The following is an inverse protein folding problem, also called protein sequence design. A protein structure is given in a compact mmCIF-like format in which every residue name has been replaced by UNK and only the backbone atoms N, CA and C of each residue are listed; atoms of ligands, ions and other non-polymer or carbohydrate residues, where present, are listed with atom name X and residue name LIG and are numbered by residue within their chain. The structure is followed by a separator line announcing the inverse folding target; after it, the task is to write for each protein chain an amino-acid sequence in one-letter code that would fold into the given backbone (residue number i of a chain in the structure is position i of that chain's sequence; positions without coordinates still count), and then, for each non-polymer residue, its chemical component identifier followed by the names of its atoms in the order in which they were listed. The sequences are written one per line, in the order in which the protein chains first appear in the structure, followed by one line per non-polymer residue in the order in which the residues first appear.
data_IF_716435969462
#
_entry.id   IF_716435969462
#
_cell.length_a   1.000
_cell.length_b   1.000
_cell.length_c   1.000
_cell.angle_alpha   90.00
_cell.angle_beta   90.00
_cell.angle_gamma   90.00
#
_symmetry.space_group_name_H-M   'P 1'
#
loop_
_entity.id
_entity.type
_entity.pdbx_description
1 polymer ?
#
# COMPACT_ATOMS: atom_id res chain seq x y z
N UNK A 1 17.32 6.07 -10.51
CA UNK A 1 17.25 5.30 -9.15
C UNK A 1 16.85 3.73 -9.19
N UNK A 2 16.59 2.66 -8.47
CA UNK A 2 16.47 1.41 -8.39
C UNK A 2 15.54 1.50 -7.28
N UNK A 3 14.42 1.59 -6.94
CA UNK A 3 13.66 1.69 -6.06
C UNK A 3 13.59 0.34 -5.28
N UNK A 4 14.08 0.20 -3.91
CA UNK A 4 14.13 -1.14 -3.59
C UNK A 4 13.49 -0.78 -2.22
N UNK A 5 12.83 -1.56 -2.15
CA UNK A 5 11.50 -2.09 -1.00
C UNK A 5 12.20 -2.19 0.20
N UNK A 6 11.66 -1.68 1.19
CA UNK A 6 12.12 -1.93 2.54
C UNK A 6 10.92 -2.41 3.82
N UNK A 7 10.13 -3.10 4.14
CA UNK A 7 9.83 -3.45 4.98
C UNK A 7 9.38 -2.55 6.20
N UNK A 8 10.21 -1.95 6.87
CA UNK A 8 10.99 -1.36 8.21
C UNK A 8 10.37 -0.31 7.60
N UNK A 9 10.29 0.42 6.84
CA UNK A 9 10.10 1.82 5.99
C UNK A 9 8.69 2.02 5.81
N UNK A 10 8.05 3.26 6.30
CA UNK A 10 6.68 3.51 5.92
C UNK A 10 7.03 4.24 4.72
N UNK A 11 5.79 4.08 3.54
CA UNK A 11 5.58 4.61 1.71
C UNK A 11 3.80 5.22 2.13
N UNK A 12 3.89 6.42 1.58
CA UNK A 12 2.54 6.89 0.79
C UNK A 12 2.03 5.74 -0.34
N UNK A 13 0.86 5.50 -0.84
CA UNK A 13 0.42 5.22 -1.92
C UNK A 13 -0.42 6.56 -2.60
N UNK A 14 0.10 6.42 -3.73
CA UNK A 14 -0.09 7.22 -4.74
C UNK A 14 -0.76 6.88 -6.29
N UNK A 15 -2.00 7.10 -5.98
CA UNK A 15 -2.78 6.71 -7.43
C UNK A 15 -2.09 7.21 -8.61
N UNK A 16 -1.79 6.27 -9.35
CA UNK A 16 -0.88 6.27 -10.53
C UNK A 16 -2.50 6.79 -11.34
N UNK A 17 -3.22 6.80 -11.43
CA UNK A 17 -4.29 7.24 -12.64
C UNK A 17 -4.61 8.60 -12.41
N UNK A 18 -4.68 9.54 -11.17
CA UNK A 18 -5.16 10.69 -10.44
C UNK A 18 -3.83 11.38 -9.70
N UNK A 19 -2.75 10.85 -9.30
CA UNK A 19 -1.94 11.28 -8.52
C UNK A 19 -2.28 11.66 -7.10
N UNK A 20 -3.64 10.77 -6.12
CA UNK A 20 -3.87 11.35 -5.09
C UNK A 20 -3.70 10.62 -4.05
N UNK A 21 -3.48 10.43 -2.76
CA UNK A 21 -3.06 10.28 -1.75
C UNK A 21 -4.50 8.81 -1.68
N UNK A 22 -3.85 7.65 -1.65
CA UNK A 22 -5.18 6.61 -1.87
C UNK A 22 -4.63 6.39 -0.33
N UNK A 23 -3.89 6.06 0.09
CA UNK A 23 -3.05 5.34 1.53
C UNK A 23 -1.72 5.44 2.16
N UNK A 24 -1.83 4.31 3.19
CA UNK A 24 -0.15 4.36 3.41
C UNK A 24 0.09 2.80 4.08
N UNK A 25 1.56 2.26 3.46
CA UNK A 25 1.56 1.58 3.96
C UNK A 25 3.08 1.90 5.07
N UNK A 26 2.92 1.55 6.76
CA UNK A 26 3.60 1.49 7.43
C UNK A 26 3.94 0.21 8.02
N UNK A 27 5.51 0.28 7.97
CA UNK A 27 6.12 -0.88 8.25
C UNK A 27 5.26 -1.56 7.51
N UNK A 28 4.97 -2.46 6.12
CA UNK A 28 4.24 -3.41 5.34
C UNK A 28 2.89 -3.35 5.43
N UNK A 29 2.41 -2.82 6.63
CA UNK A 29 0.87 -2.95 6.75
C UNK A 29 0.41 -1.73 6.06
N UNK A 30 -0.21 -2.33 5.04
CA UNK A 30 -2.22 -0.92 4.66
C UNK A 30 -2.58 -0.59 5.54
N UNK A 31 -2.97 0.73 5.38
CA UNK A 31 -3.55 1.24 6.22
C UNK A 31 -4.59 2.43 4.57
N UNK A 32 -5.81 1.94 4.47
CA UNK A 32 -6.54 2.95 3.44
C UNK A 32 -7.43 3.64 4.08
N UNK A 33 -7.14 4.83 3.68
CA UNK A 33 -7.48 5.96 4.26
C UNK A 33 -9.23 6.00 4.12
N UNK A 34 -10.20 5.82 4.32
CA UNK A 34 -11.59 5.72 4.36
C UNK A 34 -12.31 7.04 4.88
N UNK A 35 -12.71 7.95 4.54
CA UNK A 35 -12.70 9.44 4.58
C UNK A 35 -14.19 9.25 5.67
N UNK A 36 -14.27 10.26 6.88
CA UNK A 36 -15.08 10.50 7.42
C UNK A 36 -15.49 10.14 9.24
N UNK A 37 -15.10 9.18 9.59
CA UNK A 37 -15.60 8.50 10.75
C UNK A 37 -14.99 8.89 12.14
N UNK A 38 -13.49 9.32 11.99
CA UNK A 38 -12.53 9.80 13.31
C UNK A 38 -11.95 8.49 14.27
N UNK A 39 -12.26 7.52 13.30
CA UNK A 39 -11.79 6.11 13.44
C UNK A 39 -10.47 6.45 13.10
N UNK A 40 -9.53 5.42 13.87
CA UNK A 40 -8.23 5.02 13.41
C UNK A 40 -8.33 3.96 12.12
N UNK A 41 -7.66 4.07 11.66
CA UNK A 41 -7.67 3.50 10.57
C UNK A 41 -7.13 2.31 10.90
N UNK A 42 -7.67 1.17 10.91
CA UNK A 42 -7.08 -0.31 10.81
C UNK A 42 -6.17 -1.16 9.59
N UNK A 43 -4.89 -1.76 9.97
CA UNK A 43 -4.39 -2.79 9.02
C UNK A 43 -5.75 -3.00 8.30
N UNK A 44 -5.67 -2.93 6.82
CA UNK A 44 -6.54 -3.76 6.01
C UNK A 44 -5.92 -5.25 6.08
N UNK A 45 -4.64 -4.81 5.25
CA UNK A 45 -3.75 -6.25 4.63
C UNK A 45 -2.11 -5.87 4.71
N UNK A 46 -1.42 -6.65 5.04
CA UNK A 46 0.12 -6.99 4.85
C UNK A 46 0.46 -7.11 3.73
N UNK A 47 1.95 -6.32 3.30
CA UNK A 47 2.37 -6.39 2.06
C UNK A 47 3.51 -7.20 2.67
N UNK A 48 3.91 -8.92 2.09
CA UNK A 48 4.87 -9.58 2.27
C UNK A 48 5.47 -10.26 1.03
N UNK A 49 6.79 -10.49 0.93
CA UNK A 49 7.63 -11.20 -0.73
C UNK A 49 6.04 -10.73 -1.57
N UNK A 50 6.10 -9.28 -1.81
CA UNK A 50 5.71 -8.74 -3.12
C UNK A 50 4.07 -9.12 -3.29
N UNK A 51 3.36 -9.43 -1.85
CA UNK A 51 2.14 -9.53 -2.16
C UNK A 51 1.40 -9.31 -1.01
N UNK A 52 0.41 -8.73 -1.43
CA UNK A 52 -0.34 -7.91 -0.36
C UNK A 52 -1.60 -8.95 0.03
N UNK A 53 -1.83 -9.49 1.33
CA UNK A 53 -2.66 -10.48 1.46
C UNK A 53 -3.14 -10.04 2.98
N UNK A 54 -4.74 -10.16 3.07
CA UNK A 54 -5.65 -9.95 3.88
C UNK A 54 -5.46 -10.38 5.27
N UNK A 55 -5.19 -9.84 6.73
CA UNK A 55 -5.88 -10.71 7.81
C UNK A 55 -6.25 -12.50 7.74
N UNK A 56 -7.25 -12.83 7.13
CA UNK A 56 -7.68 -14.27 7.03
C UNK A 56 -6.28 -14.69 5.53
N UNK A 57 -5.33 -14.11 5.22
CA UNK A 57 -4.39 -14.69 4.37
C UNK A 57 -4.72 -14.36 2.72
N UNK A 58 -5.57 -14.00 2.38
CA UNK A 58 -6.57 -13.60 0.97
C UNK A 58 -5.24 -13.12 0.30
N UNK A 59 -5.29 -13.23 -1.03
CA UNK A 59 -4.00 -12.00 -1.82
C UNK A 59 -5.15 -11.19 -2.42
N UNK A 60 -4.84 -9.63 -2.44
CA UNK A 60 -5.50 -8.79 -2.94
C UNK A 60 -4.57 -8.11 -3.68
N UNK A 61 -3.60 -8.35 -3.66
CA UNK A 61 -2.45 -7.18 -4.75
C UNK A 61 -1.15 -7.84 -4.47
N UNK A 62 -0.86 -7.43 -5.55
CA UNK A 62 0.67 -7.63 -5.61
C UNK A 62 1.82 -6.12 -6.21
N UNK A 63 2.95 -6.56 -5.88
CA UNK A 63 4.05 -5.26 -5.90
C UNK A 63 5.10 -5.49 -7.15
N UNK A 64 5.34 -4.90 -7.94
CA UNK A 64 6.71 -5.25 -8.63
C UNK A 64 7.50 -3.20 -8.73
N UNK A 65 8.65 -3.26 -8.07
CA UNK A 65 9.33 -2.74 -8.02
C UNK A 65 8.40 -1.02 -7.07
N UNK A 66 8.42 -0.16 -7.46
CA UNK A 66 7.62 0.96 -6.78
C UNK A 66 6.11 0.97 -6.79
N UNK A 67 5.69 0.10 -7.88
CA UNK A 67 4.33 -0.03 -8.15
C UNK A 67 3.57 -1.42 -7.59
N UNK A 68 2.36 -0.49 -6.43
CA UNK A 68 1.35 -2.00 -6.01
C UNK A 68 0.21 -1.69 -6.32
N UNK A 69 -0.20 -2.95 -6.92
CA UNK A 69 -1.12 -3.44 -7.79
C UNK A 69 -2.33 -3.86 -7.49
N UNK A 70 -3.58 -3.83 -7.02
CA UNK A 70 -4.60 -4.40 -6.90
C UNK A 70 -5.05 -5.04 -7.57
N UNK A 71 -5.77 -6.74 -6.61
CA UNK A 71 -6.56 -7.92 -8.02
C UNK A 71 -7.60 -7.40 -8.37
N UNK A 72 -8.63 -6.62 -7.25
CA UNK A 72 -9.86 -6.75 -7.73
C UNK A 72 -10.33 -5.78 -8.68
N UNK A 73 -9.39 -4.15 -8.25
CA UNK A 73 -9.72 -3.33 -8.83
C UNK A 73 -8.98 -2.89 -10.34
N UNK A 74 -8.09 -3.74 -10.48
CA UNK A 74 -6.70 -3.33 -11.65
C UNK A 74 -6.16 -1.99 -11.04
N UNK A 75 -6.47 -1.10 -9.95
CA UNK A 75 -5.67 0.14 -9.55
C UNK A 75 -3.99 -0.03 -9.43
N UNK A 76 -3.24 0.98 -9.49
CA UNK A 76 -2.18 0.77 -9.60
C UNK A 76 -1.55 1.61 -8.69
N UNK A 77 -0.92 1.68 -7.27
CA UNK A 77 -0.76 2.62 -6.77
C UNK A 77 0.91 2.82 -6.70
N UNK A 78 1.39 3.83 -6.36
CA UNK A 78 3.11 4.18 -6.81
C UNK A 78 2.89 4.36 -4.66
N UNK A 79 4.35 3.51 -4.30
CA UNK A 79 5.13 3.36 -3.16
C UNK A 79 6.25 4.85 -3.19
N UNK A 80 5.81 5.63 -2.25
CA UNK A 80 6.54 6.85 -1.87
C UNK A 80 7.44 6.44 -0.71
N UNK A 81 8.18 6.62 -0.40
CA UNK A 81 8.73 6.63 0.91
C UNK A 81 8.14 8.11 1.91
N UNK A 82 7.66 7.62 3.25
CA UNK A 82 7.70 8.82 4.01
C UNK A 82 8.69 9.39 4.39
N UNK A 83 9.93 8.52 4.73
CA UNK A 83 11.11 9.21 5.12
C UNK A 83 12.27 9.48 4.06
N UNK A 84 13.18 10.81 4.27
CA UNK A 84 13.94 10.65 2.67
C UNK A 84 15.27 10.09 3.53
#
# INVERSE_FOLDING_TARGET
MRFTYDARRSYRLIGLDDGRLAGQLLCGQLYIMVGGDGRQPESYAQLEDDQLRTAEGRLIGCREADILTLQRTGVALRLEPLDA
#
